data_IF_710968419189
#
_entry.id   IF_710968419189
#
_cell.length_a   1.000
_cell.length_b   1.000
_cell.length_c   1.000
_cell.angle_alpha   90.00
_cell.angle_beta   90.00
_cell.angle_gamma   90.00
#
_symmetry.space_group_name_H-M   'P 1'
#
loop_
_entity.id
_entity.type
_entity.pdbx_description
1 polymer ?
#
# COMPACT_ATOMS: atom_id res chain seq x y z
N UNK A 1 2.47 22.64 -1.96
CA UNK A 1 1.40 21.95 -1.39
C UNK A 1 0.97 20.50 -2.15
N UNK A 2 1.15 20.10 -3.80
CA UNK A 2 0.87 19.04 -4.00
C UNK A 2 1.71 17.97 -4.22
N UNK A 3 3.52 18.03 -3.53
CA UNK A 3 4.25 17.41 -3.01
C UNK A 3 3.95 16.56 -1.71
N UNK A 4 3.77 17.75 -0.89
CA UNK A 4 3.25 17.02 0.39
C UNK A 4 2.14 16.13 0.40
N UNK A 5 1.02 16.14 -0.51
CA UNK A 5 0.04 15.46 -0.76
C UNK A 5 0.55 13.99 -1.60
N UNK A 6 1.53 14.36 -2.17
CA UNK A 6 1.73 13.24 -2.89
C UNK A 6 2.83 12.44 -2.58
N UNK A 7 3.42 13.09 -1.14
CA UNK A 7 4.57 12.27 -0.21
C UNK A 7 3.26 11.10 0.82
N UNK A 8 2.44 12.06 1.42
CA UNK A 8 1.25 11.55 2.22
C UNK A 8 0.55 10.13 1.39
N UNK A 9 0.44 10.62 0.14
CA UNK A 9 -0.52 9.63 -0.59
C UNK A 9 0.08 7.72 -1.21
N UNK A 10 1.85 8.85 -0.86
CA UNK A 10 2.64 7.08 -0.99
C UNK A 10 3.17 6.74 0.01
N UNK A 11 3.04 7.48 1.00
CA UNK A 11 3.31 6.73 2.74
C UNK A 11 2.07 5.67 2.99
N UNK A 12 1.03 6.13 2.17
CA UNK A 12 -0.44 5.32 3.27
C UNK A 12 -0.47 3.86 2.24
N UNK A 13 0.32 3.95 0.61
CA UNK A 13 0.37 2.21 0.38
C UNK A 13 1.47 1.50 0.93
N UNK A 14 2.75 2.56 1.27
CA UNK A 14 3.76 1.79 1.69
C UNK A 14 3.40 0.96 3.15
N UNK A 15 2.71 2.34 4.02
CA UNK A 15 2.49 1.76 5.28
C UNK A 15 1.84 0.11 5.53
N UNK A 16 1.07 0.27 4.26
CA UNK A 16 -0.05 -1.04 4.48
C UNK A 16 0.92 -2.40 3.83
N UNK A 17 1.39 -2.23 2.47
CA UNK A 17 2.04 -3.06 2.32
C UNK A 17 3.20 -3.52 3.54
N UNK A 18 4.12 -2.55 4.01
CA UNK A 18 4.45 -3.38 5.90
C UNK A 18 3.52 -4.03 6.72
N UNK A 19 2.42 -3.36 7.08
CA UNK A 19 1.70 -4.35 8.26
C UNK A 19 1.01 -4.83 7.10
N UNK A 20 1.04 -5.64 5.84
CA UNK A 20 0.64 -6.60 5.72
C UNK A 20 1.70 -7.92 5.53
N UNK A 21 2.72 -7.46 5.52
CA UNK A 21 3.92 -8.37 5.43
C UNK A 21 4.46 -8.36 6.75
N UNK A 22 3.75 -7.38 7.70
CA UNK A 22 4.07 -7.70 9.58
C UNK A 22 3.27 -8.78 9.65
N UNK A 23 1.88 -9.40 9.73
CA UNK A 23 1.11 -10.05 9.48
C UNK A 23 1.29 -11.48 8.97
N UNK A 24 1.82 -11.05 7.94
CA UNK A 24 2.22 -12.84 6.90
C UNK A 24 3.35 -13.16 7.52
N UNK A 25 4.22 -12.28 8.02
CA UNK A 25 5.86 -13.09 8.52
C UNK A 25 5.74 -13.66 10.11
N UNK A 26 5.68 -14.95 9.96
CA UNK A 26 5.60 -15.44 11.73
C UNK A 26 6.74 -14.31 12.78
N UNK A 27 6.64 -14.38 13.90
CA UNK A 27 6.67 -13.11 14.94
C UNK A 27 8.47 -14.02 15.01
N UNK A 28 8.19 -15.16 15.47
CA UNK A 28 9.93 -15.77 15.40
C UNK A 28 10.91 -15.87 14.27
N UNK A 29 10.42 -15.05 12.98
CA UNK A 29 11.54 -14.74 11.78
C UNK A 29 12.83 -13.82 12.71
N UNK A 30 13.82 -14.11 12.32
CA UNK A 30 15.06 -13.46 12.16
C UNK A 30 15.18 -12.41 11.54
N UNK A 31 15.19 -10.99 11.68
CA UNK A 31 14.85 -10.12 10.84
C UNK A 31 13.90 -9.45 10.02
N UNK A 32 12.80 -9.64 10.84
CA UNK A 32 11.29 -9.51 10.57
C UNK A 32 11.24 -7.93 10.26
N UNK A 33 11.53 -7.31 11.15
CA UNK A 33 11.17 -5.77 11.08
C UNK A 33 12.11 -5.44 9.48
N UNK A 34 13.19 -6.03 9.37
CA UNK A 34 14.20 -4.83 8.04
C UNK A 34 13.53 -5.72 6.71
N UNK A 35 12.74 -6.84 7.00
CA UNK A 35 11.69 -7.82 6.19
C UNK A 35 10.44 -7.33 5.59
N UNK A 36 10.14 -7.09 6.74
CA UNK A 36 8.55 -6.23 6.60
C UNK A 36 8.95 -4.87 6.34
N UNK A 37 9.86 -3.85 6.39
CA UNK A 37 10.16 -2.76 5.85
C UNK A 37 10.65 -2.11 4.22
N UNK A 38 11.56 -3.54 4.13
CA UNK A 38 11.37 -3.97 2.67
C UNK A 38 10.62 -4.17 1.91
N UNK A 39 10.25 -5.43 2.12
CA UNK A 39 9.27 -6.11 1.09
C UNK A 39 7.77 -5.64 1.37
N UNK A 40 7.70 -5.03 2.26
CA UNK A 40 6.35 -3.94 2.62
C UNK A 40 6.22 -2.41 2.26
N UNK A 41 7.33 -2.04 1.70
CA UNK A 41 7.54 -0.49 0.73
C UNK A 41 7.71 -1.10 -0.69
N UNK A 42 7.78 -2.16 -0.66
CA UNK A 42 8.51 -2.39 -2.45
C UNK A 42 6.78 -2.73 -2.69
N UNK A 43 6.11 -3.84 -1.95
CA UNK A 43 4.74 -4.23 -1.97
C UNK A 43 3.85 -3.25 -2.24
N UNK A 44 3.91 -1.94 -1.51
CA UNK A 44 3.02 -0.57 -1.13
C UNK A 44 3.59 0.26 -2.77
N UNK A 45 4.61 0.44 -2.79
CA UNK A 45 5.14 1.54 -3.90
C UNK A 45 4.51 0.49 -5.72
N UNK A 46 4.64 -0.77 -5.53
CA UNK A 46 4.30 -1.85 -6.84
C UNK A 46 2.46 -1.78 -6.84
N UNK A 47 1.78 -1.47 -5.56
CA UNK A 47 0.41 -1.58 -5.36
C UNK A 47 -0.35 -0.15 -6.16
N UNK A 48 0.57 0.71 -6.26
CA UNK A 48 0.21 2.25 -6.41
C UNK A 48 -0.25 2.00 -8.22
N UNK A 49 1.42 1.66 -9.02
CA UNK A 49 0.55 1.63 -10.80
C UNK A 49 -0.59 0.07 -10.87
N UNK A 50 -0.80 -0.68 -10.09
CA UNK A 50 -1.70 -1.61 -10.32
C UNK A 50 -3.51 -1.25 -10.13
N UNK A 51 -3.53 -0.23 -8.90
CA UNK A 51 -4.48 0.45 -8.48
C UNK A 51 -4.85 1.35 -9.42
N UNK A 52 -4.17 2.54 -9.74
CA UNK A 52 -4.21 3.22 -11.04
C UNK A 52 -4.58 2.52 -12.13
N UNK A 53 -4.33 1.12 -13.20
CA UNK A 53 -5.36 0.36 -13.89
C UNK A 53 -6.29 0.07 -13.39
N UNK A 54 -6.42 -0.37 -12.06
CA UNK A 54 -7.81 -0.93 -11.95
C UNK A 54 -8.66 0.18 -12.32
N UNK A 55 -8.52 1.50 -11.10
CA UNK A 55 -9.52 2.50 -11.44
C UNK A 55 -9.61 2.63 -12.73
N UNK A 56 -8.69 2.95 -13.86
CA UNK A 56 -8.47 3.18 -14.95
C UNK A 56 -9.69 2.25 -15.60
N UNK A 57 -9.59 0.87 -15.40
CA UNK A 57 -10.14 -0.28 -16.01
C UNK A 57 -11.73 0.00 -15.52
N UNK A 58 -11.88 0.40 -14.24
CA UNK A 58 -13.69 0.69 -13.46
C UNK A 58 -14.11 1.88 -14.23
N UNK A 59 -13.48 2.30 -14.87
CA UNK A 59 -14.36 4.14 -15.82
C UNK A 59 -13.99 5.03 -15.03
N UNK A 60 -13.25 4.87 -13.27
CA UNK A 60 -13.38 5.94 -12.83
C UNK A 60 -12.40 6.81 -12.86
N UNK A 61 -12.55 8.34 -12.58
CA UNK A 61 -11.74 9.24 -12.67
C UNK A 61 -10.29 8.87 -11.69
N UNK A 62 -9.29 9.14 -12.31
CA UNK A 62 -7.94 8.79 -11.00
C UNK A 62 -7.93 9.70 -10.10
N UNK A 63 -8.58 9.19 -8.58
CA UNK A 63 -8.09 9.62 -7.33
C UNK A 63 -7.69 8.77 -6.80
N UNK A 64 -6.73 9.81 -6.31
CA UNK A 64 -6.27 9.09 -4.83
C UNK A 64 -6.92 8.60 -3.54
N UNK A 65 -7.61 9.19 -3.56
CA UNK A 65 -8.72 8.96 -1.92
C UNK A 65 -9.61 7.77 -2.34
N UNK A 66 -9.92 7.51 -3.48
CA UNK A 66 -10.49 6.32 -4.17
C UNK A 66 -9.90 5.09 -4.00
N UNK A 67 -8.40 5.14 -4.67
CA UNK A 67 -7.52 4.31 -4.36
C UNK A 67 -7.31 3.91 -3.11
N UNK A 68 -6.67 4.66 -2.52
CA UNK A 68 -6.27 4.74 -0.66
C UNK A 68 -7.46 3.94 -0.17
N UNK A 69 -8.59 4.00 -0.38
CA UNK A 69 -9.99 3.61 0.09
C UNK A 69 -9.93 2.42 -0.44
N UNK A 70 -9.98 1.93 -1.39
CA UNK A 70 -9.98 0.50 -2.13
C UNK A 70 -8.70 -0.55 -1.37
N UNK A 71 -7.55 0.34 -1.11
CA UNK A 71 -6.34 -0.77 -0.25
C UNK A 71 -6.79 -0.84 0.96
N UNK A 72 -7.22 0.20 1.69
CA UNK A 72 -7.44 0.42 3.17
C UNK A 72 -8.42 -1.22 3.33
N UNK A 73 -9.44 -1.23 2.62
CA UNK A 73 -10.94 -2.04 2.39
C UNK A 73 -10.39 -3.14 2.53
N UNK A 74 -9.61 -3.54 1.00
CA UNK A 74 -8.98 -5.14 1.06
C UNK A 74 -7.83 -5.45 2.06
N UNK A 75 -6.92 -4.59 2.76
CA UNK A 75 -6.14 -4.77 3.65
C UNK A 75 -7.02 -4.98 5.13
N UNK A 76 -8.27 -4.82 5.04
CA UNK A 76 -8.83 -5.30 6.45
C UNK A 76 -9.11 -7.01 6.79
N UNK A 77 -8.15 -7.11 7.67
CA UNK A 77 -8.33 -8.52 7.84
C UNK A 77 -9.97 -8.87 8.42
N UNK A 78 -10.40 -10.04 7.34
CA UNK A 78 -12.00 -10.33 7.85
C UNK A 78 -11.56 -11.53 8.93
#
# INVERSE_FOLDING_TARGET
MEELLACLALMLPTALGCAWVTVLVPRDTPGRLPLAWGSGTLLGILSVPLLLRFTHVLGQPLSFTVTASLVALLCLPA
#
